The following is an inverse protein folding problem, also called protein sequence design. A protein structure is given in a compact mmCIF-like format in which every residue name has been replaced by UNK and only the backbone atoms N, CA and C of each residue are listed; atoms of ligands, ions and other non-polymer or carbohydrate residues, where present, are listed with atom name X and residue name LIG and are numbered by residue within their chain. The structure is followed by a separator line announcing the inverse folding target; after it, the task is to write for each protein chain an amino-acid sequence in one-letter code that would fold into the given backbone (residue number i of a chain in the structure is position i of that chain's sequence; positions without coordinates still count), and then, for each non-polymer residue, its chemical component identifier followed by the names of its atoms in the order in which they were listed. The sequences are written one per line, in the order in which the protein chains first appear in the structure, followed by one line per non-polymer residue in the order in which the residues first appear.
data_IF_710905172899
#
_entry.id   IF_710905172899
#
_cell.length_a   1.000
_cell.length_b   1.000
_cell.length_c   1.000
_cell.angle_alpha   90.00
_cell.angle_beta   90.00
_cell.angle_gamma   90.00
#
_symmetry.space_group_name_H-M   'P 1'
#
loop_
_entity.id
_entity.type
_entity.pdbx_description
1 polymer ?
#
# COMPACT_ATOMS: atom_id res chain seq x y z
N UNK A 1 -0.64 -12.08 -16.82
CA UNK A 1 -1.56 -11.32 -14.90
C UNK A 1 -2.60 -9.85 -15.64
N UNK A 2 -3.91 -9.90 -15.21
CA UNK A 2 -4.27 -8.59 -15.63
C UNK A 2 -3.91 -7.39 -14.63
N UNK A 3 -4.31 -6.02 -15.32
CA UNK A 3 -3.46 -5.68 -15.08
C UNK A 3 -4.94 -5.51 -13.62
N UNK A 4 -3.92 -4.81 -12.19
CA UNK A 4 -4.86 -4.64 -11.11
C UNK A 4 -5.95 -3.65 -11.86
N UNK A 5 -7.21 -3.67 -10.93
CA UNK A 5 -8.15 -2.52 -11.71
C UNK A 5 -8.62 -1.56 -10.51
N UNK A 6 -7.80 -1.30 -9.35
CA UNK A 6 -7.84 0.36 -8.72
C UNK A 6 -7.17 1.16 -9.98
N UNK A 7 -7.75 2.54 -9.07
CA UNK A 7 -7.61 3.70 -9.60
C UNK A 7 -6.05 3.96 -9.90
N UNK A 8 -5.52 4.21 -11.34
CA UNK A 8 -3.80 4.14 -11.18
C UNK A 8 -3.14 5.44 -10.59
N UNK A 9 -1.85 5.14 -10.34
CA UNK A 9 -1.11 6.49 -9.67
C UNK A 9 -0.68 7.27 -10.59
N UNK A 10 0.04 8.74 -10.28
CA UNK A 10 0.54 8.11 -8.82
C UNK A 10 -0.56 9.18 -8.51
N UNK A 11 -0.83 9.16 -6.77
CA UNK A 11 -1.75 9.75 -6.52
C UNK A 11 -0.99 10.58 -5.55
N UNK A 12 -1.79 11.84 -5.24
CA UNK A 12 -1.27 13.01 -4.31
C UNK A 12 -2.35 13.64 -3.20
N UNK A 13 -1.94 14.39 -2.71
CA UNK A 13 -2.90 15.18 -1.67
C UNK A 13 -3.77 16.24 -2.37
N UNK A 14 -4.89 16.45 -2.67
CA UNK A 14 -5.69 17.19 -3.02
C UNK A 14 -5.69 18.80 -1.81
N UNK A 15 -7.16 18.62 -1.20
CA UNK A 15 -7.63 19.70 -0.23
C UNK A 15 -8.37 18.50 0.83
N UNK A 16 -7.85 19.18 2.63
CA UNK A 16 -8.95 18.43 3.20
C UNK A 16 -8.36 16.97 3.01
N UNK A 17 -7.11 16.65 3.28
CA UNK A 17 -6.80 15.36 3.00
C UNK A 17 -7.23 14.50 2.18
N UNK A 18 -7.51 14.91 1.19
CA UNK A 18 -8.15 14.02 -0.02
C UNK A 18 -7.17 13.48 -0.92
N UNK A 19 -6.95 12.16 -1.15
CA UNK A 19 -6.06 12.14 -2.00
C UNK A 19 -6.51 10.79 -3.01
N UNK A 20 -6.01 11.40 -4.20
CA UNK A 20 -6.60 10.83 -5.67
C UNK A 20 -5.23 11.32 -6.97
N UNK A 21 -5.64 10.61 -8.37
CA UNK A 21 -4.90 11.20 -9.26
C UNK A 21 -5.03 12.87 -9.39
N UNK A 22 -4.25 13.21 -10.11
CA UNK A 22 -4.57 14.61 -11.16
C UNK A 22 -6.14 15.28 -10.93
N UNK A 23 -7.04 13.90 -11.66
CA UNK A 23 -8.58 14.41 -11.85
C UNK A 23 -9.44 13.30 -10.71
N UNK A 24 -10.17 13.77 -9.88
CA UNK A 24 -10.94 12.96 -9.43
C UNK A 24 -10.04 12.84 -7.79
N UNK A 25 -10.89 12.39 -6.66
CA UNK A 25 -10.85 11.91 -5.58
C UNK A 25 -11.06 10.28 -5.18
N UNK A 26 -10.39 9.41 -4.99
CA UNK A 26 -10.47 7.84 -4.09
C UNK A 26 -10.66 7.98 -2.88
N UNK A 27 -10.16 8.75 -2.18
CA UNK A 27 -10.74 8.69 -0.94
C UNK A 27 -10.39 9.99 0.21
N UNK A 28 -11.22 10.15 1.11
CA UNK A 28 -10.27 11.36 2.24
C UNK A 28 -10.37 10.94 3.21
N UNK A 29 -8.90 11.01 3.99
CA UNK A 29 -7.85 10.44 5.01
C UNK A 29 -7.93 11.50 6.27
N UNK A 30 -7.99 10.30 7.41
CA UNK A 30 -8.42 10.64 9.01
C UNK A 30 -7.94 10.32 9.73
N UNK A 31 -7.74 10.71 11.26
CA UNK A 31 -6.98 9.49 12.43
C UNK A 31 -8.32 9.09 12.89
N UNK A 32 -7.60 8.23 13.12
CA UNK A 32 -7.91 7.43 13.79
C UNK A 32 -8.61 8.24 15.93
N UNK A 33 -7.45 8.08 16.37
CA UNK A 33 -7.84 8.03 17.85
C UNK A 33 -7.12 8.95 18.83
N UNK A 34 -6.22 10.00 17.74
CA UNK A 34 -5.57 11.20 18.44
C UNK A 34 -5.54 11.52 19.92
N UNK A 35 -4.61 11.14 20.93
CA UNK A 35 -4.99 11.68 22.59
C UNK A 35 -5.11 13.02 22.48
N UNK A 36 -4.36 13.98 21.58
CA UNK A 36 -4.78 15.35 21.66
C UNK A 36 -5.66 16.00 20.34
N UNK A 37 -5.39 16.99 20.24
CA UNK A 37 -5.69 17.52 18.67
C UNK A 37 -5.16 17.61 17.89
N UNK A 38 -3.54 18.30 18.38
CA UNK A 38 -2.49 18.13 17.71
C UNK A 38 -1.78 17.21 17.19
N UNK A 39 -1.73 15.41 17.96
CA UNK A 39 -1.64 14.17 17.90
C UNK A 39 -2.47 13.47 16.98
N UNK A 40 -3.91 13.77 16.32
CA UNK A 40 -5.14 13.57 15.62
C UNK A 40 -4.75 14.36 14.13
N UNK A 41 -3.90 15.41 14.13
CA UNK A 41 -3.56 16.41 13.05
C UNK A 41 -2.61 15.98 12.35
N UNK A 42 -1.41 15.06 13.44
CA UNK A 42 -0.49 14.42 13.01
C UNK A 42 -0.58 13.32 12.08
N UNK A 43 -1.56 12.46 12.83
CA UNK A 43 -1.76 10.91 12.73
C UNK A 43 -2.44 11.36 10.86
N UNK A 44 -3.74 12.22 11.01
CA UNK A 44 -3.93 12.43 9.88
C UNK A 44 -2.79 13.03 8.59
N UNK A 45 -2.31 13.54 8.72
CA UNK A 45 -1.31 13.96 8.03
C UNK A 45 -0.12 12.65 7.18
N UNK A 46 0.25 11.83 8.88
CA UNK A 46 0.81 10.84 8.32
C UNK A 46 0.47 9.57 7.16
N UNK A 47 -0.87 9.41 7.39
CA UNK A 47 -1.74 8.83 6.99
C UNK A 47 -1.70 8.75 5.59
N UNK A 48 -2.02 10.43 5.36
CA UNK A 48 -2.23 11.10 4.16
C UNK A 48 -1.03 10.52 2.81
N UNK A 49 0.24 10.75 3.62
CA UNK A 49 1.25 10.35 3.08
C UNK A 49 1.55 8.93 2.59
N UNK A 50 1.32 8.04 3.52
CA UNK A 50 1.14 6.66 3.58
C UNK A 50 0.16 5.84 2.53
N UNK A 51 -0.98 6.50 2.20
CA UNK A 51 -1.93 6.40 0.93
C UNK A 51 -1.77 7.17 -0.04
N UNK A 52 -1.12 7.92 -0.36
CA UNK A 52 -0.69 8.53 -1.19
C UNK A 52 0.33 8.10 -2.25
N UNK A 53 1.41 7.21 -1.59
CA UNK A 53 2.63 6.32 -1.66
C UNK A 53 2.15 5.18 -2.16
N UNK A 54 0.74 4.73 -1.77
CA UNK A 54 0.69 3.33 -2.05
C UNK A 54 0.56 2.83 -4.07
N UNK A 55 0.54 3.51 -4.63
CA UNK A 55 0.71 3.15 -6.01
C UNK A 55 2.10 2.69 -5.91
N UNK A 56 2.82 3.62 -5.80
CA UNK A 56 4.52 3.51 -6.08
C UNK A 56 4.54 1.71 -5.40
N UNK A 57 4.24 2.11 -3.87
CA UNK A 57 4.60 0.91 -3.15
C UNK A 57 4.34 -0.15 -3.44
N UNK A 58 3.04 -0.54 -4.31
CA UNK A 58 2.26 -1.67 -4.38
C UNK A 58 3.47 -2.00 -6.16
N UNK A 59 3.98 -1.01 -6.85
CA UNK A 59 4.43 -1.30 -8.32
C UNK A 59 5.94 -1.86 -7.62
N UNK A 60 6.84 -0.97 -6.90
CA UNK A 60 8.11 -1.73 -6.21
C UNK A 60 7.97 -3.23 -5.62
N UNK A 61 6.66 -3.42 -5.13
CA UNK A 61 5.98 -4.68 -4.15
C UNK A 61 6.08 -5.99 -5.80
N UNK A 62 5.32 -5.52 -6.65
CA UNK A 62 5.70 -6.35 -7.83
C UNK A 62 6.63 -6.88 -8.52
N UNK A 63 7.66 -5.58 -8.35
CA UNK A 63 9.25 -5.97 -8.60
C UNK A 63 10.32 -6.47 -8.17
N UNK A 64 9.62 -6.51 -6.92
CA UNK A 64 10.59 -7.45 -5.47
C UNK A 64 10.25 -8.15 -5.59
N UNK A 65 8.56 -9.01 -5.91
CA UNK A 65 8.35 -10.02 -5.35
C UNK A 65 8.76 -10.77 -6.88
N UNK A 66 8.72 -10.38 -8.03
CA UNK A 66 9.43 -10.86 -9.39
C UNK A 66 10.96 -11.09 -9.02
N UNK A 67 11.81 -10.30 -8.24
CA UNK A 67 13.37 -10.52 -8.46
C UNK A 67 13.56 -11.49 -7.72
N UNK A 68 12.99 -11.23 -6.41
CA UNK A 68 13.14 -12.48 -5.26
C UNK A 68 12.76 -14.07 -6.01
N UNK A 69 11.61 -14.02 -6.81
CA UNK A 69 11.52 -15.62 -7.24
C UNK A 69 12.64 -15.71 -8.35
N UNK A 70 12.87 -14.97 -9.58
CA UNK A 70 14.32 -15.25 -10.18
C UNK A 70 15.26 -15.53 -9.11
N UNK A 71 15.51 -14.86 -8.23
CA UNK A 71 16.60 -15.46 -7.39
C UNK A 71 16.44 -17.06 -6.69
N UNK A 72 15.37 -17.47 -6.81
CA UNK A 72 14.46 -18.82 -6.18
C UNK A 72 14.34 -18.82 -4.46
N UNK A 73 14.05 -17.56 -4.61
CA UNK A 73 13.59 -17.52 -2.84
C UNK A 73 12.13 -18.32 -2.27
N UNK A 74 12.46 -19.63 -1.71
CA UNK A 74 11.48 -20.61 -1.20
C UNK A 74 10.50 -19.83 -0.62
N UNK A 75 8.85 -20.20 -0.76
CA UNK A 75 7.88 -20.03 0.43
C UNK A 75 7.78 -20.64 1.06
N UNK A 76 9.15 -20.25 1.98
CA UNK A 76 9.43 -21.25 3.69
C UNK A 76 8.39 -20.44 4.80
N UNK A 77 7.77 -20.94 5.54
CA UNK A 77 7.51 -19.88 6.72
C UNK A 77 8.68 -20.24 8.15
N UNK A 78 9.63 -21.50 7.94
CA UNK A 78 10.24 -21.65 8.80
C UNK A 78 11.80 -21.29 8.38
N UNK A 79 11.40 -20.25 7.33
CA UNK A 79 12.96 -19.51 6.91
C UNK A 79 12.56 -18.19 6.94
N UNK A 80 13.74 -17.18 7.56
CA UNK A 80 13.48 -15.62 7.34
C UNK A 80 13.43 -15.24 6.00
N UNK A 81 13.94 -15.54 5.34
CA UNK A 81 13.56 -15.07 3.75
C UNK A 81 12.17 -16.26 2.98
N UNK A 82 11.91 -16.72 3.54
CA UNK A 82 10.56 -17.40 3.01
C UNK A 82 9.41 -16.51 3.83
N UNK A 83 9.66 -16.70 4.98
CA UNK A 83 8.10 -16.16 5.73
C UNK A 83 8.41 -14.37 4.95
N UNK A 84 9.25 -13.95 4.57
CA UNK A 84 9.53 -12.51 4.02
C UNK A 84 8.47 -12.65 2.70
N UNK A 85 9.24 -13.68 1.92
CA UNK A 85 8.46 -13.12 0.59
C UNK A 85 6.82 -14.21 0.70
N UNK A 86 6.66 -14.92 1.77
CA UNK A 86 5.25 -15.08 2.08
C UNK A 86 4.19 -13.75 2.50
N UNK A 87 4.69 -13.03 2.82
CA UNK A 87 4.12 -11.72 3.46
C UNK A 87 4.08 -10.70 2.65
N UNK A 88 5.24 -10.69 1.29
CA UNK A 88 5.22 -10.12 -0.11
C UNK A 88 4.00 -10.57 -0.20
N UNK A 89 4.08 -11.13 -0.70
CA UNK A 89 3.22 -12.35 -1.51
C UNK A 89 1.27 -11.77 -1.22
N UNK A 90 1.36 -12.08 0.37
CA UNK A 90 0.30 -11.50 0.63
C UNK A 90 -0.29 -10.42 0.75
N UNK A 91 0.35 -9.44 0.80
CA UNK A 91 -0.23 -8.00 1.22
C UNK A 91 -0.30 -7.67 -0.51
N UNK A 92 0.54 -8.27 -1.91
CA UNK A 92 -0.20 -8.62 -2.90
C UNK A 92 -1.02 -8.73 -3.34
N UNK A 93 -1.22 -10.08 -3.07
CA UNK A 93 -3.04 -10.43 -2.88
C UNK A 93 -4.12 -9.68 -2.14
N UNK A 94 -3.43 -9.07 -1.68
CA UNK A 94 -4.88 -8.07 -0.67
C UNK A 94 -4.79 -6.79 -1.44
N UNK A 95 -3.99 -6.07 -2.02
CA UNK A 95 -3.68 -5.21 -2.98
C UNK A 95 -4.60 -5.30 -4.17
N UNK A 96 -4.46 -6.78 -4.37
CA UNK A 96 -5.23 -7.04 -5.99
C UNK A 96 -6.47 -7.57 -5.52
N UNK A 97 -7.34 -7.28 -4.20
CA UNK A 97 -8.50 -7.96 -4.09
C UNK A 97 -8.54 -9.31 -4.42
N UNK A 98 -7.57 -10.02 -4.03
CA UNK A 98 -7.20 -11.91 -4.24
C UNK A 98 -8.02 -12.48 -2.76
N UNK A 99 -7.70 -11.66 -1.79
CA UNK A 99 -7.45 -11.79 0.04
C UNK A 99 -8.55 -11.14 0.44
N UNK A 100 -9.44 -11.41 1.78
CA UNK A 100 -10.03 -10.25 2.40
C UNK A 100 -9.53 -9.49 3.35
N UNK A 101 -10.28 -8.40 3.53
CA UNK A 101 -9.25 -6.94 3.90
C UNK A 101 -9.47 -7.26 5.60
#
# INVERSE_FOLDING_TARGET
MNAPTFTPGPWHEHSHRQIGPSRGIVCEVWSAIGETTDDAIAQGDANVHLIAAAPDLYQVAIEAEALLSRQKWLPNPASPKGALLLVLRAALAKAEGRAEV
#
